data_IF_669900453521
#
_entry.id   IF_669900453521
#
_cell.length_a   1.000
_cell.length_b   1.000
_cell.length_c   1.000
_cell.angle_alpha   90.00
_cell.angle_beta   90.00
_cell.angle_gamma   90.00
#
_symmetry.space_group_name_H-M   'P 1'
#
loop_
_entity.id
_entity.type
_entity.pdbx_description
1 polymer ?
#
# COMPACT_ATOMS: atom_id res chain seq x y z
N UNK A 1 26.17 -12.44 25.56
CA UNK A 1 25.53 -11.25 24.80
C UNK A 1 24.41 -11.40 24.32
N UNK A 2 22.89 -10.85 24.67
CA UNK A 2 21.37 -11.01 24.33
C UNK A 2 21.18 -10.17 23.00
N UNK A 3 21.67 -10.36 21.84
CA UNK A 3 21.61 -9.69 21.08
C UNK A 3 19.99 -9.85 20.31
N UNK A 4 18.87 -8.84 21.39
CA UNK A 4 17.97 -8.45 20.98
C UNK A 4 17.71 -7.58 20.16
N UNK A 5 17.29 -7.89 18.61
CA UNK A 5 17.25 -7.01 18.05
C UNK A 5 15.52 -6.35 18.02
N UNK A 6 15.25 -5.19 17.76
CA UNK A 6 14.04 -4.57 17.75
C UNK A 6 12.90 -5.28 16.76
N UNK A 7 11.53 -5.79 17.01
CA UNK A 7 10.96 -6.31 16.19
C UNK A 7 9.96 -4.85 16.31
N UNK A 8 9.97 -4.83 14.69
CA UNK A 8 8.53 -3.89 14.14
C UNK A 8 7.61 -5.11 13.16
N UNK A 9 6.18 -5.53 13.74
CA UNK A 9 5.58 -6.11 13.13
C UNK A 9 4.51 -5.11 12.14
N UNK A 10 4.36 -5.31 11.13
CA UNK A 10 3.35 -4.74 10.09
C UNK A 10 2.12 -5.54 10.20
N UNK A 11 1.01 -4.45 10.53
CA UNK A 11 -0.47 -4.60 10.33
C UNK A 11 -0.56 -5.21 9.18
N UNK A 12 -1.65 -6.08 9.18
CA UNK A 12 -2.38 -6.63 7.79
C UNK A 12 -3.21 -5.44 6.98
N UNK A 13 -2.71 -5.85 5.29
CA UNK A 13 -3.67 -5.34 4.58
C UNK A 13 -4.67 -6.12 4.18
N UNK A 14 -5.65 -6.16 4.16
CA UNK A 14 -6.92 -6.49 4.14
C UNK A 14 -7.36 -5.80 2.33
N UNK A 15 -8.10 -7.27 1.99
CA UNK A 15 -8.76 -6.92 0.39
C UNK A 15 -9.81 -7.46 0.59
N UNK A 16 -11.15 -6.41 0.39
CA UNK A 16 -12.41 -7.10 0.53
C UNK A 16 -13.24 -7.46 2.26
N UNK A 17 -12.55 -6.57 3.28
CA UNK A 17 -12.74 -7.52 4.99
C UNK A 17 -11.89 -8.65 4.96
N UNK A 18 -11.23 -9.32 4.03
CA UNK A 18 -10.21 -10.57 4.35
C UNK A 18 -8.77 -10.30 3.96
N UNK A 19 -7.74 -11.00 4.93
CA UNK A 19 -6.61 -10.65 4.93
C UNK A 19 -6.24 -11.18 3.21
N UNK A 20 -5.06 -10.13 2.79
CA UNK A 20 -4.82 -10.19 1.45
C UNK A 20 -4.01 -11.65 1.21
N UNK A 21 -4.24 -12.20 0.20
CA UNK A 21 -3.26 -13.66 0.06
C UNK A 21 -3.68 -14.53 -1.19
N UNK A 22 -2.44 -14.88 -1.78
CA UNK A 22 -2.37 -15.32 -3.31
C UNK A 22 -3.38 -16.26 -3.27
N UNK A 23 -3.60 -17.43 -2.28
CA UNK A 23 -4.33 -18.69 -2.02
C UNK A 23 -6.03 -18.29 -2.62
N UNK A 24 -6.36 -16.64 -2.15
CA UNK A 24 -7.66 -16.00 -1.63
C UNK A 24 -7.85 -15.36 -2.87
N UNK A 25 -6.88 -15.02 -4.44
CA UNK A 25 -7.19 -14.79 -5.22
C UNK A 25 -7.43 -13.28 -5.19
N UNK A 26 -7.27 -12.53 -3.78
CA UNK A 26 -7.68 -11.47 -3.73
C UNK A 26 -6.96 -10.31 -3.01
N UNK A 27 -4.99 -10.78 -3.79
CA UNK A 27 -3.99 -9.65 -4.03
C UNK A 27 -3.67 -8.68 -5.09
N UNK A 28 -3.95 -7.80 -4.57
CA UNK A 28 -3.56 -6.60 -5.86
C UNK A 28 -2.09 -6.37 -5.86
N UNK A 29 -1.93 -6.45 -7.69
CA UNK A 29 -0.55 -6.31 -8.35
C UNK A 29 -0.08 -4.88 -8.18
N UNK A 30 1.24 -4.43 -7.42
CA UNK A 30 1.70 -3.38 -7.74
C UNK A 30 2.02 -2.68 -8.86
N UNK A 31 2.36 -3.61 -9.92
CA UNK A 31 2.55 -3.45 -11.41
C UNK A 31 1.80 -2.20 -12.39
N UNK A 32 0.90 -2.15 -12.88
CA UNK A 32 0.01 -1.35 -12.64
C UNK A 32 -0.05 -0.20 -12.31
N UNK A 33 0.39 -0.18 -11.18
CA UNK A 33 0.43 1.20 -10.36
C UNK A 33 1.42 1.89 -10.47
N UNK A 34 2.79 0.75 -10.75
CA UNK A 34 4.31 1.46 -10.81
C UNK A 34 4.48 2.19 -12.27
N UNK A 35 4.02 1.18 -13.58
CA UNK A 35 3.70 1.91 -14.86
C UNK A 35 3.37 3.07 -14.84
N UNK A 36 2.22 3.27 -14.28
CA UNK A 36 1.19 4.66 -14.54
C UNK A 36 1.98 5.95 -13.57
N UNK A 37 2.57 5.39 -12.72
CA UNK A 37 3.15 6.90 -11.68
C UNK A 37 4.31 6.78 -10.77
N UNK A 38 4.80 5.52 -11.00
CA UNK A 38 6.38 5.05 -10.81
C UNK A 38 6.44 4.24 -9.15
N UNK A 39 7.41 3.86 -9.00
CA UNK A 39 7.95 2.90 -7.96
C UNK A 39 7.42 3.54 -6.80
N UNK A 40 6.68 4.61 -6.04
CA UNK A 40 6.94 5.54 -5.25
C UNK A 40 5.46 5.46 -5.00
N UNK A 41 4.48 5.45 -5.79
CA UNK A 41 3.16 5.48 -5.56
C UNK A 41 2.50 4.21 -4.14
N UNK A 42 2.73 3.11 -4.50
CA UNK A 42 2.14 2.20 -3.23
C UNK A 42 2.58 2.45 -2.46
N UNK A 43 4.08 2.45 -2.25
CA UNK A 43 4.39 2.71 -0.96
C UNK A 43 3.75 3.74 -0.17
N UNK A 44 3.79 5.04 -1.17
CA UNK A 44 3.14 5.73 -0.03
C UNK A 44 2.03 5.89 0.04
N UNK A 45 0.62 4.89 -0.55
CA UNK A 45 -0.61 4.73 -0.39
C UNK A 45 -0.66 3.63 1.15
N UNK A 46 0.00 3.20 0.80
CA UNK A 46 0.26 1.79 2.43
C UNK A 46 0.82 2.77 3.63
N UNK A 47 1.68 4.17 3.55
CA UNK A 47 1.76 4.33 4.25
C UNK A 47 0.82 6.02 4.98
N UNK A 48 -0.37 6.02 4.38
CA UNK A 48 -1.42 6.55 4.19
C UNK A 48 -2.80 6.41 4.85
N UNK A 49 -3.43 4.76 4.20
CA UNK A 49 -3.95 3.96 4.58
C UNK A 49 -4.32 3.79 6.04
N UNK A 50 -3.68 4.17 6.85
CA UNK A 50 -3.56 3.67 8.28
C UNK A 50 -2.07 3.17 8.93
N UNK A 51 -2.15 3.37 10.39
CA UNK A 51 -0.92 3.24 11.23
C UNK A 51 -0.28 1.90 10.80
N UNK A 52 1.41 2.06 11.03
CA UNK A 52 1.80 0.69 10.19
C UNK A 52 1.44 -0.52 10.54
N UNK A 53 1.26 -0.12 12.34
CA UNK A 53 1.28 -1.52 12.79
C UNK A 53 -0.20 -2.52 13.04
N UNK A 54 -1.22 -1.17 12.48
CA UNK A 54 -2.57 -1.95 12.44
C UNK A 54 -3.21 -2.17 11.26
N UNK A 55 -2.53 -1.34 10.23
CA UNK A 55 -2.56 -1.83 8.76
C UNK A 55 -3.95 -1.20 8.33
N UNK A 56 -4.49 -1.85 7.46
CA UNK A 56 -5.85 -0.94 6.37
C UNK A 56 -6.33 -1.95 6.06
N UNK A 57 -7.32 -1.27 5.10
CA UNK A 57 -8.36 -1.83 4.37
C UNK A 57 -7.80 -0.98 2.98
N UNK A 58 -7.16 -1.95 1.76
CA UNK A 58 -7.15 -1.71 0.29
C UNK A 58 -8.28 -0.72 -0.27
N UNK A 59 -8.08 0.13 -0.97
CA UNK A 59 -10.15 0.57 -1.46
C UNK A 59 -8.87 1.24 -2.63
N UNK A 60 -9.45 0.26 -4.07
CA UNK A 60 -8.95 0.87 -5.30
C UNK A 60 -9.59 2.04 -5.54
N UNK A 61 -10.72 2.57 -5.09
CA UNK A 61 -11.30 4.07 -5.60
C UNK A 61 -10.55 5.27 -4.61
N UNK A 62 -10.08 4.62 -3.58
CA UNK A 62 -9.17 5.73 -2.63
C UNK A 62 -8.17 5.63 -3.40
N UNK A 63 -7.16 4.72 -3.86
CA UNK A 63 -5.98 4.69 -4.04
C UNK A 63 -5.86 5.68 -5.59
N UNK A 64 -6.79 5.25 -6.14
CA UNK A 64 -6.77 5.64 -7.65
C UNK A 64 -6.86 7.42 -7.22
N UNK A 65 -7.71 8.06 -6.26
CA UNK A 65 -8.13 9.17 -6.08
C UNK A 65 -6.64 9.82 -5.51
N UNK A 66 -5.83 9.47 -4.64
CA UNK A 66 -3.80 9.51 -4.22
C UNK A 66 -3.42 9.54 -5.59
N UNK A 67 -3.68 8.51 -6.15
CA UNK A 67 -2.86 8.65 -7.52
C UNK A 67 -2.92 9.66 -8.21
N UNK A 68 -4.21 10.09 -8.66
CA UNK A 68 -4.60 11.12 -9.73
C UNK A 68 -3.79 11.96 -9.20
N UNK A 69 -4.06 12.58 -7.80
CA UNK A 69 -3.28 13.23 -7.22
C UNK A 69 -1.62 13.57 -7.31
N UNK A 70 -1.07 12.25 -7.36
CA UNK A 70 0.43 12.25 -7.94
C UNK A 70 0.48 12.49 -8.88
N UNK A 71 0.23 12.14 -9.49
CA UNK A 71 0.32 12.32 -11.15
C UNK A 71 -0.09 13.57 -11.52
N UNK A 72 -0.84 14.26 -11.29
CA UNK A 72 -0.92 15.91 -11.10
C UNK A 72 -0.09 16.59 -11.11
N UNK A 73 0.21 16.05 -9.62
CA UNK A 73 1.81 16.77 -8.99
C UNK A 73 2.97 16.30 -9.63
N UNK A 74 3.09 15.04 -10.39
CA UNK A 74 4.24 15.28 -11.48
C UNK A 74 4.31 16.04 -12.73
N UNK A 75 3.08 16.32 -12.98
CA UNK A 75 3.03 16.89 -14.43
C UNK A 75 3.00 18.92 -14.35
N UNK A 76 3.46 19.01 -12.87
CA UNK A 76 3.23 20.56 -12.57
C UNK A 76 5.14 20.75 -12.25
N UNK A 77 6.09 19.57 -12.58
CA UNK A 77 7.47 20.15 -12.52
C UNK A 77 8.06 19.94 -14.27
#
# INVERSE_FOLDING_TARGET
MNHSFPLFNQGHILSEGEKMSKSRGNVVSPDDYVSTIGAGAVPCYLMFIGPWDQGGSWNDTGAKGMFNGLKSMGNIY
#
